data_IF_363764150362
#
_entry.id   IF_363764150362
#
_cell.length_a   1.000
_cell.length_b   1.000
_cell.length_c   1.000
_cell.angle_alpha   90.00
_cell.angle_beta   90.00
_cell.angle_gamma   90.00
#
_symmetry.space_group_name_H-M   'P 1'
#
loop_
_entity.id
_entity.type
_entity.pdbx_description
1 polymer ?
#
# COMPACT_ATOMS: atom_id res chain seq x y z
N UNK A 1 -20.59 21.39 26.79
CA UNK A 1 -19.38 21.22 25.77
C UNK A 1 -18.50 19.64 25.63
N UNK A 2 -18.17 19.07 27.03
CA UNK A 2 -17.85 17.73 27.04
C UNK A 2 -18.43 16.73 25.80
N UNK A 3 -19.75 16.63 26.11
CA UNK A 3 -20.21 16.10 25.29
C UNK A 3 -20.18 15.89 23.46
N UNK A 4 -20.20 17.22 23.49
CA UNK A 4 -20.12 17.37 21.78
C UNK A 4 -18.79 17.35 21.26
N UNK A 5 -18.06 17.69 22.30
CA UNK A 5 -16.36 17.55 21.75
C UNK A 5 -15.98 15.50 21.67
N UNK A 6 -16.91 14.79 22.99
CA UNK A 6 -16.60 13.64 22.53
C UNK A 6 -17.65 12.75 21.38
N UNK A 7 -18.70 13.24 21.13
CA UNK A 7 -19.42 12.83 19.97
C UNK A 7 -18.69 13.85 18.32
N UNK A 8 -18.17 14.78 18.96
CA UNK A 8 -17.90 14.97 17.15
C UNK A 8 -15.94 14.01 17.30
N UNK A 9 -15.45 13.90 18.42
CA UNK A 9 -14.52 13.00 18.02
C UNK A 9 -14.81 11.46 17.66
N UNK A 10 -16.29 10.92 18.03
CA UNK A 10 -16.46 9.37 17.61
C UNK A 10 -17.13 9.77 16.23
N UNK A 11 -17.59 10.43 15.59
CA UNK A 11 -17.51 11.05 14.45
C UNK A 11 -16.32 10.91 13.77
N UNK A 12 -15.99 11.52 14.33
CA UNK A 12 -14.15 12.02 13.06
C UNK A 12 -13.48 10.56 13.13
N UNK A 13 -13.44 9.52 14.02
CA UNK A 13 -12.97 8.34 14.25
C UNK A 13 -13.26 7.35 13.19
N UNK A 14 -14.61 7.32 13.47
CA UNK A 14 -16.00 6.91 12.73
C UNK A 14 -15.48 7.10 11.18
N UNK A 15 -15.91 8.54 10.46
CA UNK A 15 -14.83 8.96 9.38
C UNK A 15 -13.72 8.34 8.47
N UNK A 16 -12.50 8.54 9.85
CA UNK A 16 -11.44 7.85 9.48
C UNK A 16 -11.06 6.54 9.30
N UNK A 17 -11.72 5.89 9.84
CA UNK A 17 -12.04 4.32 9.65
C UNK A 17 -12.11 4.03 8.78
N UNK A 18 -13.61 4.94 8.19
CA UNK A 18 -13.93 4.50 6.52
C UNK A 18 -12.67 4.67 5.50
N UNK A 19 -12.01 5.35 5.34
CA UNK A 19 -11.20 6.09 4.53
C UNK A 19 -10.32 5.04 4.33
N UNK A 20 -9.78 4.18 5.30
CA UNK A 20 -9.10 3.02 5.13
C UNK A 20 -9.11 2.12 4.38
N UNK A 21 -9.70 2.15 3.19
CA UNK A 21 -10.10 0.69 2.51
C UNK A 21 -8.66 0.43 1.53
N UNK A 22 -8.14 -0.67 1.72
CA UNK A 22 -7.58 -1.49 0.55
C UNK A 22 -7.88 -2.06 -0.58
N UNK A 23 -7.41 -1.96 -1.49
CA UNK A 23 -8.27 -2.61 -2.77
C UNK A 23 -7.39 -3.50 -3.79
N UNK A 24 -7.99 -4.31 -4.61
CA UNK A 24 -7.57 -4.91 -5.54
C UNK A 24 -7.44 -4.30 -6.77
N UNK A 25 -6.24 -4.13 -7.59
CA UNK A 25 -6.48 -3.59 -8.95
C UNK A 25 -6.47 -4.30 -9.71
N UNK A 26 -7.12 -3.90 -10.95
CA UNK A 26 -7.32 -4.91 -12.12
C UNK A 26 -5.41 -4.30 -12.92
N UNK A 27 -5.21 -5.07 -13.85
CA UNK A 27 -3.79 -5.10 -14.10
C UNK A 27 -3.55 -3.73 -14.85
N UNK A 28 -4.88 -3.45 -16.10
CA UNK A 28 -4.29 -2.27 -16.47
C UNK A 28 -5.07 -0.69 -15.90
N UNK A 29 -5.32 -0.87 -15.13
CA UNK A 29 -5.69 0.13 -13.98
C UNK A 29 -4.36 0.05 -13.29
N UNK A 30 -3.76 -0.63 -12.75
CA UNK A 30 -2.57 -0.50 -11.69
C UNK A 30 -1.17 -0.21 -13.09
N UNK A 31 -0.82 -0.64 -14.08
CA UNK A 31 -0.40 -0.10 -15.13
C UNK A 31 -0.06 1.48 -15.44
N UNK A 32 -1.67 1.34 -15.47
CA UNK A 32 -1.87 3.29 -15.40
C UNK A 32 -1.68 4.26 -14.29
N UNK A 33 -2.37 3.71 -12.66
CA UNK A 33 -1.19 4.13 -11.60
C UNK A 33 0.60 4.78 -11.66
N UNK A 34 0.79 3.36 -12.17
CA UNK A 34 2.61 3.24 -12.09
C UNK A 34 3.00 4.71 -12.64
N UNK A 35 2.28 4.07 -13.81
CA UNK A 35 2.93 4.98 -14.97
C UNK A 35 2.45 6.40 -14.84
N UNK A 36 1.56 6.79 -14.19
CA UNK A 36 1.16 8.31 -13.99
C UNK A 36 2.11 8.84 -12.63
N UNK A 37 2.90 7.54 -11.57
CA UNK A 37 3.12 7.76 -10.61
C UNK A 37 4.85 7.64 -10.90
N UNK A 38 5.25 8.00 -12.16
CA UNK A 38 6.86 7.86 -12.60
C UNK A 38 7.43 7.05 -12.55
N UNK A 39 6.92 5.44 -12.01
CA UNK A 39 7.63 4.27 -12.23
C UNK A 39 7.98 3.73 -13.49
N UNK A 40 7.43 4.26 -14.36
CA UNK A 40 7.32 4.00 -16.07
C UNK A 40 9.08 4.23 -16.21
N UNK A 41 10.11 3.00 -16.34
CA UNK A 41 11.48 3.36 -16.17
C UNK A 41 11.93 3.57 -15.06
N UNK A 42 11.66 3.80 -13.96
CA UNK A 42 12.39 3.87 -12.98
C UNK A 42 13.37 2.99 -12.88
N UNK A 43 14.80 3.72 -12.31
CA UNK A 43 15.94 2.74 -12.41
C UNK A 43 16.47 2.34 -13.63
N UNK A 44 16.18 2.73 -14.71
CA UNK A 44 16.08 1.50 -16.14
C UNK A 44 15.38 0.14 -16.31
N UNK A 45 14.36 -0.13 -14.94
CA UNK A 45 13.68 -0.76 -15.44
C UNK A 45 12.00 -0.46 -15.99
N UNK A 46 11.54 -1.56 -16.84
CA UNK A 46 10.50 -1.20 -17.88
C UNK A 46 9.11 -1.57 -16.89
N UNK A 47 8.08 -0.78 -16.59
CA UNK A 47 6.80 -0.76 -16.44
C UNK A 47 6.05 -2.44 -16.66
N UNK A 48 6.31 -3.07 -17.47
CA UNK A 48 5.66 -4.20 -18.25
C UNK A 48 6.35 -4.96 -17.60
N UNK A 49 7.44 -4.89 -17.69
CA UNK A 49 8.41 -6.26 -16.82
C UNK A 49 8.72 -6.71 -15.76
N UNK A 50 9.10 -5.26 -14.97
CA UNK A 50 9.23 -5.56 -13.38
C UNK A 50 7.88 -5.39 -12.81
N UNK A 51 7.62 -4.07 -12.61
CA UNK A 51 6.35 -3.73 -11.55
C UNK A 51 5.16 -4.31 -11.67
N UNK A 52 4.50 -4.78 -12.86
CA UNK A 52 3.18 -5.24 -13.05
C UNK A 52 3.71 -6.84 -12.76
N UNK A 53 4.70 -7.07 -13.73
CA UNK A 53 4.78 -8.58 -13.28
C UNK A 53 5.00 -8.97 -11.85
N UNK A 54 6.07 -8.16 -11.01
CA UNK A 54 6.52 -8.14 -9.69
C UNK A 54 4.84 -8.30 -8.84
N UNK A 55 3.88 -7.17 -8.76
CA UNK A 55 2.72 -6.94 -8.00
C UNK A 55 1.81 -8.47 -8.48
N UNK A 56 2.10 -8.72 -9.75
CA UNK A 56 1.09 -9.76 -9.95
C UNK A 56 1.42 -11.34 -9.11
N UNK A 57 2.70 -11.44 -8.99
CA UNK A 57 3.06 -12.63 -8.42
C UNK A 57 3.20 -12.51 -6.91
N UNK A 58 3.55 -11.36 -6.59
CA UNK A 58 3.85 -11.10 -4.73
C UNK A 58 2.49 -11.34 -4.22
N UNK A 59 1.45 -10.30 -4.90
CA UNK A 59 0.11 -9.71 -3.91
C UNK A 59 -0.89 -10.23 -5.12
N UNK A 60 -1.16 -10.42 -6.31
CA UNK A 60 -2.02 -10.33 -7.36
C UNK A 60 -2.89 -9.02 -7.16
N UNK A 61 -2.00 -8.16 -6.94
CA UNK A 61 -2.62 -6.79 -6.98
C UNK A 61 -3.16 -6.43 -5.89
N UNK A 62 -3.42 -6.66 -5.02
CA UNK A 62 -4.21 -6.69 -3.55
C UNK A 62 -3.20 -6.04 -2.49
N UNK A 63 -3.76 -4.23 -2.72
CA UNK A 63 -3.32 -4.10 -1.28
C UNK A 63 -2.94 -4.29 0.27
N UNK A 64 -3.65 -5.39 0.63
CA UNK A 64 -3.97 -6.00 1.43
C UNK A 64 -3.67 -7.24 1.89
N UNK A 65 -2.65 -7.65 1.21
CA UNK A 65 -1.78 -9.06 0.77
C UNK A 65 -0.91 -9.47 2.19
N UNK A 66 -1.22 -9.90 2.92
CA UNK A 66 -0.03 -10.10 4.01
C UNK A 66 0.70 -11.90 3.97
N UNK A 67 1.78 -11.68 3.80
CA UNK A 67 2.35 -13.27 3.79
C UNK A 67 3.22 -13.63 5.17
N UNK A 68 2.53 -14.26 5.77
CA UNK A 68 3.30 -14.63 7.59
C UNK A 68 3.95 -15.82 7.27
N UNK A 69 4.34 -16.59 6.10
CA UNK A 69 5.36 -18.01 6.27
C UNK A 69 6.86 -17.61 6.24
N UNK A 70 7.35 -16.57 6.55
CA UNK A 70 8.89 -16.34 6.11
C UNK A 70 9.69 -16.98 7.49
N UNK A 71 10.75 -17.81 6.73
CA UNK A 71 11.42 -18.95 7.76
C UNK A 71 12.01 -17.92 9.30
N UNK A 72 12.07 -17.01 9.39
CA UNK A 72 12.45 -16.12 10.21
C UNK A 72 11.74 -15.55 11.22
N UNK A 73 9.98 -15.62 10.90
CA UNK A 73 9.06 -15.26 11.70
C UNK A 73 8.46 -13.98 11.43
N UNK A 74 9.25 -13.25 9.89
CA UNK A 74 8.97 -11.74 9.70
C UNK A 74 7.40 -11.69 8.72
N UNK A 75 6.89 -11.00 8.23
CA UNK A 75 5.87 -10.79 8.10
C UNK A 75 5.94 -9.45 6.38
N UNK A 76 5.35 -9.94 5.27
CA UNK A 76 5.40 -8.96 4.35
C UNK A 76 3.83 -8.43 4.08
N UNK A 77 4.49 -7.36 3.28
CA UNK A 77 2.66 -6.65 3.49
C UNK A 77 2.74 -6.06 2.33
N UNK A 78 1.53 -5.67 1.94
CA UNK A 78 1.05 -4.92 1.10
C UNK A 78 1.25 -5.59 -0.35
N UNK A 79 0.72 -4.77 -1.42
CA UNK A 79 0.71 -4.94 -2.62
C UNK A 79 2.06 -5.57 -3.65
N UNK A 80 3.27 -4.60 -2.79
CA UNK A 80 5.00 -5.18 -3.13
C UNK A 80 5.11 -6.02 -2.18
N UNK A 81 4.73 -6.92 -1.14
CA UNK A 81 5.11 -7.89 -0.10
C UNK A 81 6.42 -7.09 0.53
N UNK A 82 6.49 -5.74 1.22
CA UNK A 82 7.54 -5.27 1.95
C UNK A 82 7.65 -5.71 2.98
N UNK A 83 8.97 -6.63 3.22
CA UNK A 83 9.36 -7.29 4.57
C UNK A 83 9.10 -6.75 5.88
N UNK A 84 8.90 -7.21 6.96
CA UNK A 84 8.95 -6.06 8.01
C UNK A 84 10.02 -6.55 8.96
N UNK A 85 10.95 -6.86 8.72
CA UNK A 85 12.69 -6.88 9.63
C UNK A 85 13.57 -6.09 8.88
N UNK A 86 13.18 -5.15 7.69
CA UNK A 86 13.50 -4.37 7.24
C UNK A 86 12.69 -3.10 7.38
N UNK A 87 11.48 -2.89 7.16
CA UNK A 87 10.57 -1.72 7.06
C UNK A 87 9.97 -1.84 8.27
N UNK A 88 9.28 -0.79 9.28
CA UNK A 88 8.15 -0.79 9.88
C UNK A 88 6.92 -0.67 9.28
N UNK A 89 6.04 -1.70 9.16
CA UNK A 89 4.94 -1.90 8.20
C UNK A 89 3.83 -0.94 8.76
N UNK A 90 4.20 0.25 9.53
CA UNK A 90 3.43 1.41 9.75
C UNK A 90 2.75 2.03 8.27
N UNK A 91 1.46 1.98 8.39
CA UNK A 91 0.78 2.71 6.92
C UNK A 91 1.40 4.09 6.89
N UNK A 92 1.56 4.73 7.96
CA UNK A 92 2.30 6.22 7.59
C UNK A 92 3.39 6.32 7.51
N UNK A 93 4.10 5.49 6.98
CA UNK A 93 5.58 5.42 6.44
C UNK A 93 5.33 4.90 5.16
N UNK A 94 4.50 4.74 4.31
CA UNK A 94 4.18 4.67 3.17
C UNK A 94 3.93 5.94 2.15
N UNK A 95 3.64 6.84 3.42
CA UNK A 95 2.63 8.55 2.53
C UNK A 95 3.72 9.13 2.13
N UNK A 96 4.94 8.52 3.02
CA UNK A 96 6.12 9.73 1.83
C UNK A 96 6.93 9.45 0.99
N UNK A 97 6.31 8.10 0.11
CA UNK A 97 6.88 8.14 -0.37
C UNK A 97 5.93 9.13 -2.19
N UNK A 98 4.75 8.99 -1.86
CA UNK A 98 4.20 10.13 -2.41
C UNK A 98 4.51 11.83 -2.19
N UNK A 99 5.63 12.16 -1.53
CA UNK A 99 6.10 13.71 -1.49
C UNK A 99 7.22 13.85 -2.17
N UNK A 100 8.25 12.82 -2.47
CA UNK A 100 9.05 13.39 -3.16
C UNK A 100 9.02 12.22 -4.81
N UNK A 101 7.87 12.64 -5.28
CA UNK A 101 7.56 12.45 -6.99
C UNK A 101 7.20 13.68 -7.21
#
# INVERSE_FOLDING_TARGET
>A
TRALIVLGMAVFLLLCAVAVQGKVFERCEWARLLKRSGMDNYYGVSLKDCEVCLTEHESHYNTKAINNINTDGSTDYGIFQINSRYCDPNPFLFLPWKTHI
#
